data_IF_543977002337
#
_entry.id   IF_543977002337
#
_cell.length_a   1.000
_cell.length_b   1.000
_cell.length_c   1.000
_cell.angle_alpha   90.00
_cell.angle_beta   90.00
_cell.angle_gamma   90.00
#
_symmetry.space_group_name_H-M   'P 1'
#
loop_
_entity.id
_entity.type
_entity.pdbx_description
1 polymer ?
#
# COMPACT_ATOMS: atom_id res chain seq x y z
N UNK A 1 -9.71 12.48 -10.74
CA UNK A 1 -10.02 11.24 -10.85
C UNK A 1 -8.75 10.47 -11.11
N UNK A 2 -8.00 9.85 -10.01
CA UNK A 2 -6.53 9.44 -9.95
C UNK A 2 -6.73 7.95 -10.91
N UNK A 3 -6.26 7.72 -12.16
CA UNK A 3 -6.77 6.46 -12.96
C UNK A 3 -5.56 5.42 -12.50
N UNK A 4 -5.52 4.19 -12.41
CA UNK A 4 -4.94 2.67 -12.36
C UNK A 4 -3.75 2.76 -13.05
N UNK A 5 -3.95 3.15 -14.26
CA UNK A 5 -3.31 2.97 -15.69
C UNK A 5 -1.92 3.36 -15.34
N UNK A 6 -2.00 5.03 -14.52
CA UNK A 6 -1.02 6.05 -14.30
C UNK A 6 0.36 5.30 -13.10
N UNK A 7 -0.49 4.32 -12.42
CA UNK A 7 0.82 3.49 -11.54
C UNK A 7 1.84 2.56 -12.26
N UNK A 8 2.78 2.41 -11.88
CA UNK A 8 4.16 1.76 -12.03
C UNK A 8 3.46 -0.31 -11.88
N UNK A 9 4.31 -0.88 -12.21
CA UNK A 9 3.78 -2.41 -12.37
C UNK A 9 4.06 -2.40 -11.04
N UNK A 10 5.29 -1.76 -10.34
CA UNK A 10 6.01 -1.93 -9.03
C UNK A 10 4.37 -1.31 -8.13
N UNK A 11 4.25 -0.20 -8.77
CA UNK A 11 2.79 0.70 -7.76
C UNK A 11 1.59 -0.65 -7.43
N UNK A 12 1.37 -0.69 -8.57
CA UNK A 12 0.30 -1.89 -8.82
C UNK A 12 0.57 -2.96 -7.26
N UNK A 13 1.88 -3.71 -7.39
CA UNK A 13 1.87 -5.28 -7.03
C UNK A 13 2.14 -4.84 -5.53
N UNK A 14 2.94 -4.13 -4.99
CA UNK A 14 2.29 -3.35 -3.43
C UNK A 14 0.96 -3.11 -3.08
N UNK A 15 0.27 -2.59 -3.65
CA UNK A 15 -0.87 -2.00 -3.81
C UNK A 15 -1.90 -3.74 -3.89
N UNK A 16 -1.91 -4.43 -4.51
CA UNK A 16 -2.12 -5.55 -4.42
C UNK A 16 -1.87 -6.79 -2.87
N UNK A 17 -0.23 -6.98 -2.95
CA UNK A 17 0.40 -7.25 -1.70
C UNK A 17 0.07 -6.43 -0.23
N UNK A 18 -0.31 -5.51 -0.22
CA UNK A 18 -0.97 -4.86 1.10
C UNK A 18 -2.63 -4.92 0.88
N UNK A 19 -3.00 -5.43 -0.05
CA UNK A 19 -4.57 -5.55 -0.46
C UNK A 19 -5.21 -6.79 0.60
N UNK A 20 -4.13 -7.98 -0.27
CA UNK A 20 -3.75 -9.55 0.07
C UNK A 20 -3.48 -9.76 2.01
N UNK A 21 -3.00 -8.52 2.72
CA UNK A 21 -2.38 -8.24 3.81
C UNK A 21 -3.81 -8.46 4.32
N UNK A 22 -5.22 -8.30 4.09
CA UNK A 22 -6.48 -7.73 5.02
C UNK A 22 -5.91 -7.43 6.06
N UNK A 23 -5.08 -6.54 6.43
CA UNK A 23 -4.28 -5.22 7.68
C UNK A 23 -3.05 -5.77 8.03
N UNK A 24 -2.47 -6.91 7.79
CA UNK A 24 -1.52 -7.36 8.72
C UNK A 24 -0.15 -6.40 8.35
N UNK A 25 -0.53 -6.03 7.13
CA UNK A 25 0.93 -4.64 6.45
C UNK A 25 1.56 -5.54 5.44
N UNK A 26 2.60 -4.86 4.86
CA UNK A 26 3.53 -5.84 3.73
C UNK A 26 4.93 -4.63 4.49
N UNK A 27 5.79 -5.76 4.38
CA UNK A 27 7.30 -5.09 4.83
C UNK A 27 7.86 -3.94 3.76
N UNK A 28 7.71 -2.89 3.99
CA UNK A 28 8.08 -1.81 3.00
C UNK A 28 9.64 -1.80 2.78
N UNK A 29 10.30 -2.57 2.72
CA UNK A 29 12.02 -3.01 2.65
C UNK A 29 11.83 -3.56 0.94
N UNK A 30 11.00 -4.60 0.70
CA UNK A 30 10.67 -5.33 -0.39
C UNK A 30 10.41 -4.30 -1.60
N UNK A 31 10.38 -2.91 -1.33
CA UNK A 31 9.66 -2.12 -2.50
C UNK A 31 10.42 -0.76 -2.64
N UNK A 32 10.81 0.06 -3.54
CA UNK A 32 11.51 0.62 -3.77
C UNK A 32 10.92 2.00 -2.88
N UNK A 33 12.25 2.96 -2.21
CA UNK A 33 11.34 3.76 -2.24
C UNK A 33 10.19 4.84 -2.24
N UNK A 34 10.80 4.85 -3.71
CA UNK A 34 10.11 6.09 -4.68
C UNK A 34 8.69 5.65 -4.87
N UNK A 35 8.31 3.92 -4.85
CA UNK A 35 7.31 3.65 -5.21
C UNK A 35 6.33 4.02 -3.78
N UNK A 36 7.06 3.79 -2.53
CA UNK A 36 6.08 3.73 -1.17
C UNK A 36 5.84 5.36 -1.30
N UNK A 37 7.01 6.37 -1.31
CA UNK A 37 6.32 7.85 -0.72
C UNK A 37 5.30 8.26 -2.18
N UNK A 38 5.66 7.83 -2.95
CA UNK A 38 4.08 8.38 -4.18
C UNK A 38 3.10 7.24 -3.38
N UNK A 39 2.67 6.34 -3.27
CA UNK A 39 1.65 5.75 -3.14
C UNK A 39 1.00 6.19 -1.60
N UNK A 40 2.34 6.83 -0.41
CA UNK A 40 2.11 7.48 0.34
C UNK A 40 1.24 8.86 0.20
N UNK A 41 2.02 9.42 -0.42
CA UNK A 41 1.72 10.89 -1.15
C UNK A 41 0.47 10.77 -1.78
N UNK A 42 -0.45 9.88 -2.38
CA UNK A 42 -1.64 9.36 -3.18
C UNK A 42 -2.93 9.30 -1.75
N UNK A 43 -2.37 8.60 -1.14
CA UNK A 43 -3.04 8.20 0.47
C UNK A 43 -3.59 7.02 0.00
N UNK A 44 -2.59 5.81 -1.33
CA UNK A 44 -3.48 5.04 -1.33
C UNK A 44 -2.85 3.46 -0.12
N UNK A 45 -2.16 3.79 0.40
CA UNK A 45 -1.25 3.12 1.38
C UNK A 45 -0.93 4.18 2.81
N UNK A 46 -0.56 3.38 4.01
CA UNK A 46 0.07 4.14 5.13
C UNK A 46 0.66 3.28 5.55
N UNK A 47 1.43 4.20 6.50
CA UNK A 47 2.06 3.31 7.43
C UNK A 47 1.34 2.87 8.68
N UNK A 48 1.43 1.70 9.20
CA UNK A 48 0.76 0.68 9.98
C UNK A 48 1.19 1.44 11.29
N UNK A 49 -0.23 1.58 12.16
CA UNK A 49 0.71 2.51 13.80
C UNK A 49 1.39 1.22 14.37
N UNK A 50 2.17 1.77 14.99
CA UNK A 50 3.43 0.80 15.74
C UNK A 50 2.78 0.59 17.12
N UNK A 51 1.78 -0.21 16.91
CA UNK A 51 1.40 -0.85 18.59
C UNK A 51 2.20 -1.41 19.51
N UNK A 52 3.56 -1.89 19.24
CA UNK A 52 4.48 -2.00 20.18
C UNK A 52 5.89 -1.51 19.87
N UNK A 53 6.04 -0.98 21.35
CA UNK A 53 7.63 -0.21 21.36
C UNK A 53 8.66 -0.95 21.61
N UNK A 54 8.90 -2.29 20.49
CA UNK A 54 10.02 -3.36 20.96
C UNK A 54 10.78 -2.53 19.39
N UNK A 55 11.86 -2.02 19.37
CA UNK A 55 13.09 -1.42 18.98
C UNK A 55 13.60 -1.70 17.59
N UNK A 56 12.69 -2.61 17.04
CA UNK A 56 12.89 -3.33 15.86
C UNK A 56 12.12 -3.76 14.88
N UNK A 57 11.64 -3.36 14.22
CA UNK A 57 10.10 -3.58 13.44
C UNK A 57 9.74 -3.14 11.86
N UNK A 58 10.22 -3.57 10.91
CA UNK A 58 9.95 -3.63 9.68
C UNK A 58 8.97 -2.49 9.49
N UNK A 59 9.20 -1.65 8.85
CA UNK A 59 7.93 -0.49 9.01
C UNK A 59 7.10 -0.80 8.04
N UNK A 60 6.04 -1.26 8.39
CA UNK A 60 4.62 -2.23 7.73
C UNK A 60 3.96 -1.41 6.78
N UNK A 61 3.72 -1.26 5.83
CA UNK A 61 2.53 -0.57 4.87
C UNK A 61 1.20 -1.19 4.82
N UNK A 62 0.35 -0.10 4.94
CA UNK A 62 -1.27 -1.04 5.50
C UNK A 62 -1.89 -0.40 3.76
N UNK A 63 -2.78 -1.08 3.10
CA UNK A 63 -3.96 -0.14 2.60
C UNK A 63 -4.57 0.31 2.80
N UNK A 64 -5.10 1.46 2.56
CA UNK A 64 -6.12 2.68 2.59
C UNK A 64 -7.79 2.20 2.41
N UNK A 65 -8.69 2.69 2.83
CA UNK A 65 -9.57 2.97 1.95
C UNK A 65 -9.76 3.21 0.51
N UNK A 66 -9.04 4.07 -0.46
CA UNK A 66 -8.74 4.94 -1.77
C UNK A 66 -7.90 3.36 -2.14
N UNK A 67 -6.97 3.58 -1.54
CA UNK A 67 -5.85 2.17 -2.40
C UNK A 67 -7.40 0.83 -2.49
N UNK A 68 -7.79 0.27 -1.78
CA UNK A 68 -8.78 -0.66 -1.91
C UNK A 68 -9.90 -0.02 -3.00
N UNK A 69 -10.92 1.02 -2.95
CA UNK A 69 -11.22 1.17 -3.91
C UNK A 69 -10.97 1.59 -5.19
N UNK A 70 -9.67 2.26 -5.37
CA UNK A 70 -9.05 2.19 -6.67
C UNK A 70 -9.03 0.56 -7.38
N UNK A 71 -8.63 -0.45 -6.94
CA UNK A 71 -8.74 -2.08 -7.23
C UNK A 71 -9.67 -2.22 -7.49
N UNK A 72 -10.72 -2.23 -6.12
CA UNK A 72 -12.14 -3.02 -6.44
C UNK A 72 -13.17 -2.11 -7.40
N UNK A 73 -13.01 -0.68 -7.90
CA UNK A 73 -13.60 -0.35 -9.25
C UNK A 73 -13.19 -0.98 -10.20
N UNK A 74 -12.32 -1.11 -10.48
CA UNK A 74 -12.11 -2.36 -11.72
C UNK A 74 -12.26 -3.73 -11.52
N UNK A 75 -13.42 -4.15 -10.22
CA UNK A 75 -13.25 -5.34 -9.54
C UNK A 75 -15.04 -5.87 -9.54
N UNK A 76 -15.39 -5.13 -10.03
CA UNK A 76 -17.12 -4.74 -10.15
C UNK A 76 -17.20 -5.62 -11.37
N UNK A 77 -17.59 -7.04 -11.78
CA UNK A 77 -18.44 -7.94 -12.67
C UNK A 77 -19.53 -7.25 -13.33
#
# INVERSE_FOLDING_TARGET
MLSYEVLTRTDKRLLRDALASNGGGVDSDFYPKACRERLLKLGLIQWKPNQHKSLHYASLLTITAAGRALLTERALP
#
